data_IF_180375972286
#
_entry.id   IF_180375972286
#
_cell.length_a   1.000
_cell.length_b   1.000
_cell.length_c   1.000
_cell.angle_alpha   90.00
_cell.angle_beta   90.00
_cell.angle_gamma   90.00
#
_symmetry.space_group_name_H-M   'P 1'
#
loop_
_entity.id
_entity.type
_entity.pdbx_description
1 polymer ?
#
# COMPACT_ATOMS: atom_id res chain seq x y z
N UNK A 1 -12.27 8.49 -9.61
CA UNK A 1 -12.62 7.44 -10.48
C UNK A 1 -12.00 5.91 -9.92
N UNK A 2 -12.70 4.85 -9.99
CA UNK A 2 -12.89 3.60 -9.36
C UNK A 2 -12.21 2.94 -10.23
N UNK A 3 -11.52 1.56 -9.84
CA UNK A 3 -11.19 0.28 -10.99
C UNK A 3 -11.81 -1.01 -10.38
N UNK A 4 -12.33 -1.79 -10.95
CA UNK A 4 -12.87 -3.27 -10.53
C UNK A 4 -12.70 -4.38 -10.36
N UNK A 5 -11.73 -4.81 -9.24
CA UNK A 5 -10.70 -5.88 -9.08
C UNK A 5 -11.72 -7.28 -8.70
N UNK A 6 -11.17 -8.68 -8.63
CA UNK A 6 -11.84 -9.58 -7.98
C UNK A 6 -11.45 -9.47 -6.41
N UNK A 7 -12.36 -9.56 -5.98
CA UNK A 7 -12.19 -9.42 -4.13
C UNK A 7 -10.90 -10.49 -4.06
N UNK A 8 -10.52 -11.31 -4.23
CA UNK A 8 -9.03 -12.38 -3.63
C UNK A 8 -7.97 -11.90 -4.13
N UNK A 9 -7.92 -11.68 -5.84
CA UNK A 9 -6.50 -10.97 -5.99
C UNK A 9 -6.57 -9.68 -5.14
N UNK A 10 -7.24 -8.74 -5.10
CA UNK A 10 -7.18 -7.66 -4.25
C UNK A 10 -6.84 -7.84 -3.06
N UNK A 11 -7.50 -8.79 -2.32
CA UNK A 11 -6.76 -8.78 -0.46
C UNK A 11 -5.78 -9.54 -0.67
N UNK A 12 -4.93 -10.57 -1.34
CA UNK A 12 -3.55 -11.00 -1.63
C UNK A 12 -2.62 -9.52 -1.85
N UNK A 13 -3.35 -8.89 -2.93
CA UNK A 13 -2.58 -7.48 -3.25
C UNK A 13 -2.38 -6.98 -2.03
N UNK A 14 -3.73 -6.38 -1.06
CA UNK A 14 -3.54 -5.56 0.10
C UNK A 14 -3.13 -6.06 0.83
N UNK A 15 -2.69 -7.28 1.02
CA UNK A 15 -1.87 -8.25 1.83
C UNK A 15 -0.51 -7.90 2.36
N UNK A 16 -0.09 -8.00 0.68
CA UNK A 16 1.52 -7.53 0.28
C UNK A 16 1.78 -6.16 0.07
N UNK A 17 1.07 -5.17 0.10
CA UNK A 17 1.04 -4.28 0.44
C UNK A 17 1.21 -3.70 1.64
N UNK A 18 0.22 -4.35 2.17
CA UNK A 18 0.23 -3.86 3.57
C UNK A 18 1.75 -4.30 4.34
N UNK A 19 2.45 -5.37 4.00
CA UNK A 19 3.59 -6.10 4.78
C UNK A 19 4.75 -4.88 4.38
N UNK A 20 4.62 -4.47 2.83
CA UNK A 20 5.95 -3.75 2.43
C UNK A 20 6.00 -2.17 2.91
N UNK A 21 4.44 -1.77 3.45
CA UNK A 21 4.11 -0.83 3.99
C UNK A 21 4.66 -0.28 5.19
N UNK A 22 4.28 -1.65 6.11
CA UNK A 22 4.75 -2.08 7.36
C UNK A 22 6.23 -1.74 7.62
N UNK A 23 6.48 -2.61 6.58
CA UNK A 23 8.71 -2.20 6.75
C UNK A 23 9.11 -0.80 6.68
N UNK A 24 8.29 -0.33 5.30
CA UNK A 24 8.48 1.07 5.07
C UNK A 24 8.28 1.93 6.17
N UNK A 25 7.37 1.47 7.11
CA UNK A 25 7.05 2.58 8.19
C UNK A 25 7.94 2.45 8.99
N UNK A 26 8.59 1.48 9.61
CA UNK A 26 9.27 0.73 10.20
C UNK A 26 10.89 1.57 9.88
N UNK A 27 11.34 1.35 8.41
CA UNK A 27 12.90 2.13 8.65
C UNK A 27 12.06 3.72 8.62
N UNK A 28 11.14 4.26 8.34
CA UNK A 28 10.90 5.71 8.56
C UNK A 28 11.05 6.32 9.97
N UNK A 29 10.52 5.40 10.74
CA UNK A 29 10.38 5.03 12.77
C UNK A 29 12.58 5.98 12.72
N UNK A 30 12.72 4.38 12.23
CA UNK A 30 14.05 4.08 12.78
C UNK A 30 15.08 5.53 12.69
N UNK A 31 14.84 5.80 11.68
CA UNK A 31 15.71 6.80 11.14
C UNK A 31 15.43 8.18 11.48
N UNK A 32 13.51 8.46 11.80
CA UNK A 32 13.62 9.60 12.50
C UNK A 32 13.99 9.45 14.16
N UNK A 33 14.42 8.10 14.67
CA UNK A 33 14.87 7.81 16.00
C UNK A 33 16.62 7.97 16.05
N UNK A 34 17.00 7.97 15.03
CA UNK A 34 18.82 8.11 14.65
C UNK A 34 18.77 9.92 14.42
N UNK A 35 17.92 10.23 13.85
CA UNK A 35 17.65 11.95 13.72
C UNK A 35 17.52 12.41 15.63
N UNK A 36 16.66 12.21 15.69
CA UNK A 36 16.27 12.38 17.31
C UNK A 36 17.50 12.65 17.94
N UNK A 37 18.23 11.28 18.13
CA UNK A 37 19.53 11.10 18.87
C UNK A 37 20.89 12.13 18.49
N UNK A 38 21.00 12.11 16.69
CA UNK A 38 21.59 13.02 16.49
C UNK A 38 21.18 14.36 16.98
N UNK A 39 19.99 14.67 17.34
CA UNK A 39 19.82 15.67 17.76
C UNK A 39 20.08 16.63 19.16
N UNK A 40 19.89 15.38 19.98
CA UNK A 40 20.08 15.95 21.29
C UNK A 40 21.60 15.78 21.63
N UNK A 41 22.91 14.99 20.92
CA UNK A 41 23.91 15.07 20.89
C UNK A 41 24.47 16.49 20.14
N UNK A 42 24.09 17.17 19.30
CA UNK A 42 24.15 17.95 18.38
C UNK A 42 24.05 19.44 19.01
N UNK A 43 22.91 19.50 20.02
CA UNK A 43 22.25 20.16 20.77
C UNK A 43 23.07 20.31 22.05
N UNK A 44 23.70 19.36 22.85
CA UNK A 44 24.71 19.47 23.77
C UNK A 44 26.27 19.91 23.52
N UNK A 45 26.39 19.97 21.74
CA UNK A 45 27.40 20.30 21.58
C UNK A 45 27.18 22.11 20.80
N UNK A 46 25.94 22.56 20.93
CA UNK A 46 26.18 23.53 19.96
C UNK A 46 26.57 24.78 21.51
N UNK A 47 27.03 24.17 22.43
CA UNK A 47 27.11 25.29 23.26
C UNK A 47 28.32 25.65 23.06
N UNK A 48 29.32 24.95 22.51
CA UNK A 48 30.54 24.94 21.96
C UNK A 48 31.05 26.04 20.66
N UNK A 49 29.75 25.87 19.62
CA UNK A 49 29.96 26.41 18.28
C UNK A 49 29.52 27.85 18.53
N UNK A 50 30.49 28.95 17.46
CA UNK A 50 30.20 29.99 17.32
C UNK A 50 29.01 30.52 17.05
N UNK A 51 28.83 32.13 17.55
CA UNK A 51 27.37 32.40 17.60
C UNK A 51 26.71 32.75 16.04
N UNK A 52 27.75 32.65 14.93
CA UNK A 52 27.30 32.92 13.11
C UNK A 52 26.72 31.36 13.04
N UNK A 53 27.24 30.61 13.23
CA UNK A 53 27.18 29.26 12.98
C UNK A 53 25.72 28.33 13.57
N UNK A 54 25.42 28.67 14.93
CA UNK A 54 24.46 28.02 15.86
C UNK A 54 23.38 28.26 14.71
N UNK A 55 22.69 29.57 14.59
CA UNK A 55 21.14 29.76 13.82
C UNK A 55 21.34 28.78 12.82
N UNK A 56 21.60 28.52 11.86
CA UNK A 56 22.18 28.15 10.70
C UNK A 56 21.63 26.35 10.63
N UNK A 57 22.53 25.88 11.87
CA UNK A 57 22.62 24.63 12.16
C UNK A 57 21.09 24.30 12.56
N UNK A 58 20.58 25.08 14.01
CA UNK A 58 19.50 25.65 14.29
C UNK A 58 18.23 24.84 13.03
N UNK A 59 18.43 25.52 12.02
CA UNK A 59 17.72 25.43 11.12
C UNK A 59 17.66 24.34 10.51
N UNK A 60 18.62 24.04 9.96
CA UNK A 60 18.97 22.83 9.28
C UNK A 60 18.58 21.61 10.01
N UNK A 61 18.56 21.47 11.44
CA UNK A 61 17.88 20.17 12.41
C UNK A 61 16.79 20.44 12.50
N UNK A 62 15.89 21.68 12.43
CA UNK A 62 14.09 21.69 12.07
C UNK A 62 13.55 21.24 10.97
N UNK A 63 14.33 21.36 10.15
CA UNK A 63 14.07 20.94 8.46
C UNK A 63 13.98 19.61 8.27
N UNK A 64 14.81 18.71 8.98
CA UNK A 64 15.23 17.55 9.08
C UNK A 64 14.40 17.05 9.78
N UNK A 65 13.92 17.65 11.04
CA UNK A 65 12.51 16.73 11.87
C UNK A 65 11.38 17.13 11.33
N UNK A 66 11.30 18.09 10.48
CA UNK A 66 9.75 18.38 9.94
C UNK A 66 9.46 17.45 8.52
N UNK A 67 10.71 16.99 8.15
CA UNK A 67 11.08 16.31 7.07
C UNK A 67 10.18 14.63 7.68
N UNK A 68 11.23 14.08 8.45
CA UNK A 68 11.06 12.99 9.66
C UNK A 68 9.12 12.88 9.70
N UNK A 69 9.25 13.97 10.57
CA UNK A 69 7.67 13.73 10.71
C UNK A 69 6.75 13.94 9.59
N UNK A 70 6.53 14.42 8.75
CA UNK A 70 5.73 14.04 7.30
C UNK A 70 5.90 12.99 6.64
N UNK A 71 7.21 12.70 6.74
CA UNK A 71 7.44 11.00 6.03
C UNK A 71 6.61 10.11 7.31
N UNK A 72 6.67 9.97 8.56
CA UNK A 72 6.02 9.35 9.64
C UNK A 72 4.59 9.11 9.30
N UNK A 73 3.82 10.35 9.35
CA UNK A 73 2.38 10.59 9.04
C UNK A 73 1.72 10.17 7.57
N UNK A 74 2.56 10.06 6.53
CA UNK A 74 2.54 9.95 4.85
C UNK A 74 2.44 8.18 5.31
N UNK A 75 3.49 7.32 6.05
CA UNK A 75 3.71 5.85 6.19
C UNK A 75 2.44 5.63 7.25
N UNK A 76 1.95 6.07 7.96
CA UNK A 76 0.71 5.78 8.64
C UNK A 76 -0.50 5.84 8.42
N UNK A 77 -1.30 6.70 7.20
CA UNK A 77 -1.84 7.20 6.26
C UNK A 77 -2.13 6.03 5.64
N UNK A 78 -1.07 6.14 4.99
CA UNK A 78 -0.96 4.92 3.78
C UNK A 78 -1.00 3.31 4.88
N UNK A 79 -0.62 2.78 5.93
CA UNK A 79 -0.99 2.26 6.73
C UNK A 79 -2.28 1.66 7.01
N UNK A 80 -3.23 3.02 7.39
CA UNK A 80 -4.10 3.02 7.72
C UNK A 80 -5.62 3.00 6.24
N UNK A 81 -4.82 3.48 5.70
CA UNK A 81 -5.91 3.05 3.83
C UNK A 81 -5.90 1.73 3.68
N UNK A 82 -4.74 0.82 3.61
CA UNK A 82 -4.43 -0.45 2.83
C UNK A 82 -4.70 -1.16 4.41
N UNK A 83 -5.15 -1.11 5.45
CA UNK A 83 -5.68 -1.67 6.55
C UNK A 83 -7.18 -2.06 6.65
N UNK A 84 -7.77 -0.52 6.33
CA UNK A 84 -9.27 -0.13 5.55
C UNK A 84 -9.83 -1.03 4.68
N UNK A 85 -8.48 -1.08 3.72
CA UNK A 85 -9.34 -1.97 2.50
C UNK A 85 -9.27 -3.49 3.06
N UNK A 86 -8.08 -3.78 3.29
CA UNK A 86 -7.79 -5.15 3.76
C UNK A 86 -9.41 -5.63 4.92
N UNK A 87 -9.69 -4.68 5.25
CA UNK A 87 -11.05 -4.80 6.21
C UNK A 87 -12.10 -5.08 5.14
N UNK A 88 -12.55 -3.73 4.69
CA UNK A 88 -13.29 -4.41 3.56
C UNK A 88 -13.45 -5.28 3.08
N UNK A 89 -12.66 -5.62 2.42
CA UNK A 89 -12.17 -7.44 1.46
C UNK A 89 -12.95 -8.37 2.32
N UNK A 90 -12.83 -8.48 3.66
CA UNK A 90 -13.06 -9.25 4.49
C UNK A 90 -14.63 -9.75 4.48
N UNK A 91 -14.75 -8.42 4.05
CA UNK A 91 -16.75 -8.81 4.28
C UNK A 91 -17.23 -8.98 2.97
N UNK A 92 -16.63 -8.63 1.38
CA UNK A 92 -16.65 -9.90 0.46
C UNK A 92 -17.40 -10.69 0.55
N UNK A 93 -18.84 -11.23 -0.22
CA UNK A 93 -19.58 -12.28 -0.34
C UNK A 93 -19.15 -13.73 -0.77
N UNK A 94 -17.91 -13.20 -1.97
CA UNK A 94 -17.34 -14.27 -3.21
C UNK A 94 -16.08 -13.49 -3.27
N UNK A 95 -14.78 -14.55 -3.14
CA UNK A 95 -13.84 -14.38 -3.74
C UNK A 95 -13.17 -14.11 -4.90
N UNK A 96 -14.78 -14.00 -5.80
CA UNK A 96 -14.53 -13.39 -7.29
C UNK A 96 -15.35 -12.42 -7.18
N UNK A 97 -15.91 -11.81 -6.30
CA UNK A 97 -17.01 -10.14 -6.15
C UNK A 97 -16.11 -9.28 -6.62
N UNK A 98 -16.29 -8.46 -7.82
CA UNK A 98 -15.93 -7.38 -8.16
C UNK A 98 -16.09 -6.26 -7.38
N UNK A 99 -14.94 -5.64 -6.58
CA UNK A 99 -15.16 -4.85 -5.65
C UNK A 99 -14.63 -3.69 -6.33
N UNK A 100 -14.72 -2.21 -6.05
CA UNK A 100 -14.14 -0.65 -6.35
C UNK A 100 -13.07 -0.68 -5.38
N UNK A 101 -12.26 -0.26 -6.28
CA UNK A 101 -10.92 0.10 -5.50
C UNK A 101 -10.36 1.57 -5.98
N UNK A 102 -10.31 2.54 -5.22
CA UNK A 102 -10.24 3.92 -5.70
C UNK A 102 -9.08 3.93 -6.42
N UNK A 103 -8.57 4.56 -7.67
CA UNK A 103 -7.56 4.94 -8.69
C UNK A 103 -6.29 4.91 -7.75
N UNK A 104 -6.18 5.83 -7.00
CA UNK A 104 -4.68 5.99 -6.09
C UNK A 104 -4.51 4.99 -5.20
N UNK A 105 -5.53 3.91 -4.52
CA UNK A 105 -4.68 2.52 -4.31
C UNK A 105 -4.75 1.88 -5.36
N UNK A 106 -5.52 1.75 -6.37
CA UNK A 106 -5.37 0.62 -7.25
C UNK A 106 -3.66 1.24 -8.00
N UNK A 107 -2.86 2.13 -7.85
CA UNK A 107 -1.56 2.44 -8.51
C UNK A 107 -0.66 1.87 -7.73
N UNK A 108 -1.09 2.04 -5.98
CA UNK A 108 -0.20 1.29 -5.11
C UNK A 108 -0.50 -0.60 -5.08
N UNK A 109 -1.71 -0.91 -5.48
CA UNK A 109 -1.51 -2.33 -5.45
C UNK A 109 -1.20 -2.90 -6.64
N UNK A 110 -1.15 -2.16 -8.20
CA UNK A 110 -0.90 -2.31 -9.25
C UNK A 110 0.89 -3.60 -9.36
N UNK A 111 1.67 -3.00 -8.63
CA UNK A 111 2.74 -4.11 -8.66
C UNK A 111 2.47 -5.53 -7.62
N UNK A 112 1.63 -5.59 -7.05
CA UNK A 112 1.43 -6.57 -6.23
C UNK A 112 0.50 -7.84 -7.28
N UNK A 113 -0.51 -6.77 -7.81
CA UNK A 113 -1.69 -7.62 -8.29
C UNK A 113 -1.07 -8.98 -9.13
N UNK A 114 0.20 -8.91 -10.63
CA UNK A 114 0.34 -10.05 -10.94
C UNK A 114 0.59 -11.26 -10.57
N UNK A 115 1.44 -11.40 -9.21
CA UNK A 115 1.71 -12.11 -8.35
C UNK A 115 0.33 -12.58 -7.69
N UNK A 116 -0.63 -12.13 -7.43
CA UNK A 116 -2.04 -12.59 -6.85
C UNK A 116 -2.57 -12.81 -8.05
N UNK A 117 -2.78 -12.38 -9.30
CA UNK A 117 -3.30 -13.44 -10.47
C UNK A 117 -2.81 -14.26 -11.17
N UNK A 118 -1.54 -14.74 -10.31
CA UNK A 118 -0.83 -15.72 -10.92
C UNK A 118 -1.64 -17.47 -10.80
N UNK A 119 -2.17 -17.60 -9.42
CA UNK A 119 -3.05 -19.30 -9.49
C UNK A 119 -4.24 -19.13 -9.97
N UNK A 120 -4.73 -17.80 -10.10
CA UNK A 120 -6.08 -17.95 -10.95
C UNK A 120 -5.76 -17.90 -12.59
N UNK A 121 -5.09 -17.41 -13.05
CA UNK A 121 -4.20 -17.69 -14.69
C UNK A 121 -3.68 -18.76 -14.90
N UNK A 122 -3.21 -19.52 -13.82
CA UNK A 122 -3.03 -20.90 -14.07
C UNK A 122 -4.01 -21.96 -13.83
N UNK A 123 -4.86 -21.51 -12.96
CA UNK A 123 -5.78 -22.35 -13.27
C UNK A 123 -6.86 -22.32 -14.44
N UNK A 124 -6.44 -21.03 -15.19
CA UNK A 124 -7.88 -20.45 -16.32
C UNK A 124 -6.61 -21.26 -17.24
N UNK A 125 -5.49 -21.17 -17.51
CA UNK A 125 -4.71 -22.21 -18.47
C UNK A 125 -4.80 -23.21 -18.27
N UNK A 126 -4.99 -24.47 -16.93
CA UNK A 126 -5.20 -25.69 -17.26
C UNK A 126 -6.99 -25.73 -17.48
N UNK A 127 -7.53 -25.32 -17.30
CA UNK A 127 -9.16 -25.27 -18.19
C UNK A 127 -9.68 -25.13 -19.12
N UNK A 128 -8.74 -23.86 -19.72
CA UNK A 128 -8.93 -23.43 -21.11
C UNK A 128 -7.99 -23.53 -22.09
N UNK A 129 -6.89 -24.60 -21.95
CA UNK A 129 -6.27 -25.08 -22.83
C UNK A 129 -5.23 -24.43 -23.56
N UNK A 130 -4.26 -24.82 -24.17
CA UNK A 130 -3.99 -23.63 -25.51
C UNK A 130 -4.68 -22.65 -26.44
N UNK A 131 -4.76 -21.73 -26.78
CA UNK A 131 -6.06 -21.67 -27.70
C UNK A 131 -6.93 -20.73 -27.43
N UNK A 132 -7.38 -20.65 -25.94
CA UNK A 132 -8.62 -20.44 -25.27
C UNK A 132 -8.69 -18.58 -25.69
N UNK A 133 -10.12 -18.27 -26.63
CA UNK A 133 -10.08 -16.72 -26.55
C UNK A 133 -10.68 -16.03 -25.55
N UNK A 134 -10.17 -14.76 -25.70
CA UNK A 134 -11.12 -13.93 -24.53
C UNK A 134 -12.70 -14.28 -24.07
N UNK A 135 -13.64 -14.56 -24.82
CA UNK A 135 -14.65 -14.95 -24.78
C UNK A 135 -14.76 -16.28 -24.19
N UNK A 136 -13.89 -17.50 -24.41
CA UNK A 136 -13.89 -18.62 -23.48
C UNK A 136 -13.45 -18.74 -21.71
N UNK A 137 -12.54 -17.40 -21.65
CA UNK A 137 -12.07 -16.96 -20.64
C UNK A 137 -13.30 -16.53 -19.42
N UNK A 138 -14.20 -15.38 -20.27
CA UNK A 138 -15.18 -15.06 -19.44
C UNK A 138 -16.59 -15.91 -19.49
N UNK A 139 -16.99 -16.89 -20.17
CA UNK A 139 -17.15 -18.11 -19.76
C UNK A 139 -17.27 -18.61 -18.46
N UNK A 140 -16.21 -18.41 -17.81
CA UNK A 140 -15.83 -19.49 -16.68
C UNK A 140 -16.30 -18.30 -15.55
N UNK A 141 -16.58 -17.09 -15.89
CA UNK A 141 -16.75 -16.07 -14.74
C UNK A 141 -18.16 -15.59 -14.93
N UNK A 142 -19.11 -16.51 -14.99
CA UNK A 142 -20.33 -15.64 -15.55
C UNK A 142 -20.87 -14.74 -14.24
N UNK A 143 -21.37 -13.49 -15.07
CA UNK A 143 -21.45 -12.25 -14.37
C UNK A 143 -22.73 -12.91 -13.40
N UNK A 144 -22.96 -12.71 -12.05
CA UNK A 144 -24.35 -13.20 -11.22
C UNK A 144 -25.15 -11.75 -11.81
N UNK A 145 -26.35 -12.52 -12.57
CA UNK A 145 -27.43 -12.93 -13.33
C UNK A 145 -28.50 -11.96 -12.01
N UNK A 146 -28.59 -10.84 -11.99
CA UNK A 146 -29.79 -10.18 -11.42
C UNK A 146 -30.84 -10.98 -10.70
N UNK A 147 -30.99 -11.90 -9.41
CA UNK A 147 -32.24 -12.65 -9.36
C UNK A 147 -33.09 -11.77 -9.90
N UNK A 148 -33.88 -12.50 -11.25
CA UNK A 148 -35.12 -11.83 -11.50
C UNK A 148 -36.42 -12.12 -9.83
N UNK A 149 -36.85 -10.98 -9.07
CA UNK A 149 -37.96 -11.54 -8.23
C UNK A 149 -39.03 -12.10 -8.54
N UNK A 150 -39.60 -13.13 -7.93
CA UNK A 150 -40.62 -14.09 -8.17
C UNK A 150 -41.89 -13.09 -7.55
#
# INVERSE_FOLDING_TARGET
>A
MSIRLPALPALVAGRALKADTVVAAQRALDEANRLLQGFEVALSLLDDLPDLARPALVEALRHRLAAADRRARASQDRLEEVTGFCGSLRSAASPVEMIEVPAALFEMLSPYLDEAMRPVLQTLSRRAGPGCSVEMVESYFPSPSPAVPA
#
